data_IF_937333891324
#
_entry.id   IF_937333891324
#
_cell.length_a   1.000
_cell.length_b   1.000
_cell.length_c   1.000
_cell.angle_alpha   90.00
_cell.angle_beta   90.00
_cell.angle_gamma   90.00
#
_symmetry.space_group_name_H-M   'P 1'
#
loop_
_entity.id
_entity.type
_entity.pdbx_description
1 polymer ?
#
# COMPACT_ATOMS: atom_id res chain seq x y z
N UNK A 1 30.54 -9.88 2.21
CA UNK A 1 28.98 -10.46 1.67
C UNK A 1 28.29 -8.55 1.09
N UNK A 2 27.76 -8.65 0.34
CA UNK A 2 26.88 -7.75 0.05
C UNK A 2 25.60 -8.12 1.08
N UNK A 3 25.20 -6.93 2.22
CA UNK A 3 23.87 -7.21 3.18
C UNK A 3 22.78 -7.74 2.24
N UNK A 4 22.28 -8.68 2.02
CA UNK A 4 20.94 -9.08 1.45
C UNK A 4 19.39 -7.67 1.93
N UNK A 5 19.27 -7.03 0.87
CA UNK A 5 18.13 -5.79 1.25
C UNK A 5 17.25 -6.46 1.46
N UNK A 6 16.37 -6.24 1.99
CA UNK A 6 14.87 -6.68 2.20
C UNK A 6 13.95 -5.79 2.59
N UNK A 7 12.92 -5.92 1.59
CA UNK A 7 11.82 -4.40 2.00
C UNK A 7 10.53 -5.35 2.51
N UNK A 8 9.83 -4.12 3.23
CA UNK A 8 8.49 -4.62 3.16
C UNK A 8 7.54 -3.27 3.01
N UNK A 9 6.07 -3.95 1.92
CA UNK A 9 5.56 -2.90 1.50
C UNK A 9 4.00 -3.05 2.31
N UNK A 10 3.43 -2.18 3.00
CA UNK A 10 2.51 -2.47 3.69
C UNK A 10 1.16 -1.27 2.94
N UNK A 11 0.20 -2.09 2.40
CA UNK A 11 -1.07 -1.14 1.78
C UNK A 11 -2.19 -1.82 2.56
N UNK A 12 -3.45 -1.40 2.37
CA UNK A 12 -5.01 -1.40 2.89
C UNK A 12 -5.49 -2.60 3.58
N UNK A 13 -4.94 -3.68 3.19
CA UNK A 13 -5.10 -4.95 3.09
C UNK A 13 -4.73 -5.57 4.76
N UNK A 14 -3.43 -4.67 4.72
CA UNK A 14 -2.97 -4.75 6.32
C UNK A 14 -4.40 -4.49 7.35
N UNK A 15 -4.69 -3.39 7.30
CA UNK A 15 -5.55 -2.32 8.20
C UNK A 15 -6.92 -3.52 8.17
N UNK A 16 -7.65 -3.87 6.85
CA UNK A 16 -8.34 -4.79 7.15
C UNK A 16 -8.38 -6.09 7.78
N UNK A 17 -7.03 -6.86 7.87
CA UNK A 17 -6.74 -7.88 7.89
C UNK A 17 -6.48 -8.05 10.01
N UNK A 18 -6.21 -6.67 10.36
CA UNK A 18 -6.30 -5.79 11.91
C UNK A 18 -8.08 -6.15 12.21
N UNK A 19 -9.16 -6.02 11.66
CA UNK A 19 -10.52 -6.02 11.87
C UNK A 19 -10.23 -4.41 11.80
N UNK A 20 -9.96 -3.71 10.85
CA UNK A 20 -10.50 -2.45 10.81
C UNK A 20 -10.97 -2.39 9.36
N UNK A 21 -12.04 -1.12 9.26
CA UNK A 21 -12.55 -0.49 8.20
C UNK A 21 -12.17 0.41 7.88
N UNK A 22 -10.87 0.25 6.78
CA UNK A 22 -10.54 1.35 6.30
C UNK A 22 -10.33 1.71 5.00
N UNK A 23 -11.34 0.73 4.15
CA UNK A 23 -11.11 1.06 2.74
C UNK A 23 -11.95 1.95 2.74
N UNK A 24 -12.19 2.40 1.18
CA UNK A 24 -12.60 3.80 0.33
C UNK A 24 -14.00 3.67 0.27
N UNK A 25 -14.44 1.96 0.35
CA UNK A 25 -15.86 2.08 0.69
C UNK A 25 -16.54 2.08 1.92
N UNK A 26 -15.92 1.85 2.74
CA UNK A 26 -16.01 1.47 4.47
C UNK A 26 -16.53 2.87 5.13
N UNK A 27 -15.32 3.94 4.39
CA UNK A 27 -15.67 5.56 4.68
C UNK A 27 -16.87 6.33 3.97
N UNK A 28 -17.10 5.43 2.92
CA UNK A 28 -18.36 6.25 1.84
C UNK A 28 -19.23 5.23 2.42
N UNK A 29 -19.91 4.38 3.12
CA UNK A 29 -20.59 3.84 4.18
C UNK A 29 -20.84 4.28 5.32
N UNK A 30 -19.71 5.80 5.72
CA UNK A 30 -19.89 5.50 7.34
C UNK A 30 -20.79 7.12 7.70
N UNK A 31 -20.98 7.45 8.48
CA UNK A 31 -21.33 8.64 8.88
C UNK A 31 -20.52 9.57 8.86
N UNK A 32 -19.15 9.85 8.61
CA UNK A 32 -18.49 10.67 7.56
C UNK A 32 -18.40 11.15 6.69
N UNK A 33 -18.70 10.42 5.92
CA UNK A 33 -19.30 10.78 4.40
C UNK A 33 -19.57 12.08 4.00
N UNK A 34 -18.99 13.28 3.44
CA UNK A 34 -19.47 14.50 3.36
C UNK A 34 -20.43 14.62 2.13
N UNK A 35 -20.36 13.74 1.10
CA UNK A 35 -21.42 14.06 0.53
C UNK A 35 -22.71 13.66 0.67
N UNK A 36 -23.27 14.64 0.21
CA UNK A 36 -24.96 14.72 0.47
C UNK A 36 -25.95 14.48 -0.78
N UNK A 37 -27.46 14.33 -0.85
CA UNK A 37 -27.63 14.35 -1.43
C UNK A 37 -27.81 15.16 -3.24
N UNK A 38 -28.00 14.26 -4.16
CA UNK A 38 -28.51 14.62 -5.83
C UNK A 38 -28.71 16.30 -5.56
N UNK A 39 -27.90 17.30 -6.23
CA UNK A 39 -28.76 18.37 -6.42
C UNK A 39 -27.91 19.42 -5.74
N UNK A 40 -26.16 19.38 -5.17
CA UNK A 40 -25.45 19.82 -4.58
C UNK A 40 -24.74 20.91 -6.15
N UNK A 41 -24.41 22.29 -5.64
CA UNK A 41 -23.89 22.95 -5.98
C UNK A 41 -22.27 23.16 -6.78
N UNK A 42 -22.08 22.14 -6.03
CA UNK A 42 -20.27 21.51 -6.47
C UNK A 42 -20.33 20.60 -7.11
N UNK A 43 -20.00 20.54 -8.39
CA UNK A 43 -19.58 19.68 -9.33
C UNK A 43 -19.38 18.08 -8.84
N UNK A 44 -18.06 18.26 -8.43
CA UNK A 44 -17.66 17.13 -8.06
C UNK A 44 -18.36 16.71 -6.94
N UNK A 45 -19.32 16.85 -5.93
CA UNK A 45 -19.66 16.03 -4.77
C UNK A 45 -20.97 15.43 -5.52
N UNK A 46 -21.58 16.50 -6.73
CA UNK A 46 -22.52 15.62 -7.34
C UNK A 46 -22.21 14.47 -7.88
N UNK A 47 -21.02 14.29 -8.32
CA UNK A 47 -20.68 13.49 -9.33
C UNK A 47 -19.96 12.20 -8.81
N UNK A 48 -19.18 12.42 -7.37
CA UNK A 48 -19.63 11.26 -6.21
C UNK A 48 -20.24 10.85 -5.32
N UNK A 49 -21.54 11.80 -5.67
CA UNK A 49 -22.83 11.20 -5.07
C UNK A 49 -23.63 10.07 -5.76
N UNK A 50 -23.48 10.42 -7.27
CA UNK A 50 -23.82 9.40 -8.53
C UNK A 50 -23.14 7.94 -9.09
N UNK A 51 -21.92 8.19 -8.28
CA UNK A 51 -20.63 7.08 -8.02
C UNK A 51 -20.63 5.92 -7.39
N UNK A 52 -21.29 6.69 -5.88
CA UNK A 52 -21.33 5.99 -5.06
C UNK A 52 -22.92 4.82 -5.15
N UNK A 53 -23.82 5.45 -5.64
CA UNK A 53 -24.87 4.51 -5.62
C UNK A 53 -24.67 3.25 -6.84
N UNK A 54 -23.86 3.60 -8.09
CA UNK A 54 -23.64 2.31 -9.10
C UNK A 54 -22.64 1.73 -8.34
N UNK A 55 -21.78 2.06 -8.17
CA UNK A 55 -20.43 1.02 -8.03
C UNK A 55 -20.09 0.28 -6.74
N UNK A 56 -20.23 -1.53 -7.29
CA UNK A 56 -19.90 -2.13 -6.15
C UNK A 56 -18.53 -1.44 -5.44
N UNK A 57 -17.62 -1.43 -5.87
CA UNK A 57 -15.65 -1.44 -6.42
C UNK A 57 -15.62 0.44 -5.81
N UNK A 58 -15.63 0.47 -4.58
CA UNK A 58 -15.37 2.31 -4.73
C UNK A 58 -13.59 2.24 -4.44
N UNK A 59 -13.07 2.86 -5.63
CA UNK A 59 -11.77 3.61 -5.46
C UNK A 59 -11.94 5.12 -5.97
N UNK A 60 -12.12 5.68 -4.46
CA UNK A 60 -12.00 7.10 -4.30
C UNK A 60 -10.56 8.10 -5.45
N UNK A 61 -9.58 7.68 -5.43
CA UNK A 61 -8.71 7.65 -6.64
C UNK A 61 -8.61 7.57 -7.68
N UNK A 62 -9.66 6.79 -8.17
CA UNK A 62 -9.84 5.99 -9.70
C UNK A 62 -10.99 7.41 -9.80
N UNK A 63 -11.98 7.81 -9.13
CA UNK A 63 -12.84 8.97 -9.07
C UNK A 63 -12.67 9.91 -9.70
N UNK A 64 -11.54 10.27 -8.54
CA UNK A 64 -11.34 11.63 -8.93
C UNK A 64 -10.60 11.98 -9.90
N UNK A 65 -9.73 10.97 -10.43
CA UNK A 65 -8.78 10.90 -11.95
C UNK A 65 -10.38 10.69 -13.06
N UNK A 66 -10.89 10.20 -12.49
CA UNK A 66 -12.00 9.90 -13.70
C UNK A 66 -12.55 11.56 -13.92
N UNK A 67 -13.47 12.23 -13.00
CA UNK A 67 -13.57 13.53 -12.93
C UNK A 67 -12.81 14.72 -13.59
N UNK A 68 -11.90 14.46 -13.31
CA UNK A 68 -10.89 15.48 -13.10
C UNK A 68 -9.94 15.50 -14.54
N UNK A 69 -9.75 14.30 -15.32
CA UNK A 69 -9.31 13.88 -17.05
C UNK A 69 -10.44 13.84 -17.68
N UNK A 70 -11.77 13.51 -17.65
CA UNK A 70 -12.68 13.45 -18.14
C UNK A 70 -12.98 15.14 -18.89
N UNK A 71 -12.85 15.28 -20.56
CA UNK A 71 -13.05 16.02 -21.34
C UNK A 71 -14.74 15.85 -21.57
N UNK A 72 -15.24 15.04 -21.43
CA UNK A 72 -17.17 15.21 -21.48
C UNK A 72 -17.88 16.09 -20.47
N UNK A 73 -17.04 16.83 -19.56
CA UNK A 73 -17.79 17.91 -18.61
C UNK A 73 -18.09 19.06 -19.31
N UNK A 74 -19.19 19.95 -19.12
CA UNK A 74 -19.48 20.86 -19.42
C UNK A 74 -18.56 21.81 -19.54
N UNK A 75 -17.71 21.96 -18.26
CA UNK A 75 -16.83 22.59 -17.92
C UNK A 75 -15.09 22.03 -17.94
N UNK A 76 -14.70 23.33 -18.78
CA UNK A 76 -13.20 22.90 -19.34
C UNK A 76 -12.32 23.26 -18.82
N UNK A 77 -12.79 24.18 -17.22
CA UNK A 77 -12.33 24.33 -15.86
C UNK A 77 -12.58 23.68 -14.41
N UNK A 78 -11.86 23.55 -13.45
CA UNK A 78 -12.69 23.22 -12.12
C UNK A 78 -13.22 24.39 -11.89
N UNK A 79 -14.26 24.28 -11.28
CA UNK A 79 -15.54 24.58 -11.04
C UNK A 79 -14.77 25.23 -9.07
N UNK A 80 -15.11 26.25 -9.03
CA UNK A 80 -14.55 26.92 -7.90
C UNK A 80 -15.13 26.51 -6.40
N UNK A 81 -15.99 25.60 -6.29
CA UNK A 81 -16.00 24.99 -5.28
C UNK A 81 -15.76 23.41 -5.35
N UNK A 82 -14.99 22.60 -6.39
CA UNK A 82 -14.31 21.84 -6.16
C UNK A 82 -13.57 21.44 -5.30
N UNK A 83 -11.83 22.52 -5.01
CA UNK A 83 -11.33 22.27 -4.52
C UNK A 83 -11.48 22.29 -2.44
N UNK A 84 -12.41 23.21 -2.50
CA UNK A 84 -12.99 23.09 -0.98
C UNK A 84 -13.52 22.47 -0.63
N UNK A 85 -14.33 21.83 -1.61
CA UNK A 85 -15.63 20.12 -1.02
C UNK A 85 -14.36 19.20 -0.92
N UNK A 86 -13.04 19.05 -2.22
CA UNK A 86 -11.79 18.19 -1.85
C UNK A 86 -11.35 17.82 -0.50
N UNK A 87 -11.21 19.69 -0.39
CA UNK A 87 -10.69 19.49 1.01
C UNK A 87 -11.20 19.20 2.29
N UNK A 88 -12.60 19.11 2.12
CA UNK A 88 -13.66 18.81 3.58
C UNK A 88 -13.71 17.35 2.86
N UNK A 89 -13.49 16.34 1.95
CA UNK A 89 -13.42 15.33 1.54
C UNK A 89 -12.49 14.47 2.67
N UNK A 90 -10.95 15.27 1.70
CA UNK A 90 -9.54 14.70 2.70
C UNK A 90 -9.69 14.84 4.47
N UNK A 91 -10.26 15.95 4.81
CA UNK A 91 -10.06 16.40 6.40
C UNK A 91 -11.69 14.59 6.82
N UNK A 92 -12.72 14.83 6.12
CA UNK A 92 -13.54 13.89 6.87
C UNK A 92 -13.14 12.46 6.86
N UNK A 93 -12.09 11.94 5.95
CA UNK A 93 -11.45 10.53 5.29
C UNK A 93 -10.09 10.75 6.69
N UNK A 94 -9.88 11.66 6.98
CA UNK A 94 -8.59 12.15 8.13
C UNK A 94 -9.74 11.29 9.86
N UNK A 95 -10.95 12.23 9.88
CA UNK A 95 -11.95 11.63 10.96
C UNK A 95 -11.85 10.31 10.88
N UNK A 96 -12.56 9.85 9.66
CA UNK A 96 -12.65 8.32 9.97
C UNK A 96 -11.84 7.58 10.15
N UNK A 97 -10.58 7.85 9.45
CA UNK A 97 -9.32 6.67 9.83
C UNK A 97 -8.89 6.66 11.48
N UNK A 98 -8.86 7.93 12.08
CA UNK A 98 -8.41 8.06 13.12
C UNK A 98 -9.56 7.61 14.39
N UNK A 99 -10.83 7.58 13.99
CA UNK A 99 -11.31 6.51 14.74
C UNK A 99 -11.39 5.17 14.36
N UNK A 100 -11.12 4.91 13.09
CA UNK A 100 -11.20 3.20 12.89
C UNK A 100 -9.91 2.83 13.62
N UNK A 101 -8.62 3.60 13.83
CA UNK A 101 -7.38 3.75 14.59
C UNK A 101 -7.37 3.46 15.74
N UNK A 102 -8.93 4.11 16.69
CA UNK A 102 -8.72 4.31 17.91
C UNK A 102 -9.73 2.81 18.17
N UNK A 103 -10.02 1.92 17.40
CA UNK A 103 -10.46 0.44 17.51
C UNK A 103 -9.34 -0.59 18.43
N UNK A 104 -9.98 -1.45 18.54
CA UNK A 104 -8.90 -3.23 18.86
C UNK A 104 -8.54 -3.47 18.05
N UNK A 105 -7.44 -4.14 17.52
CA UNK A 105 -7.45 -5.12 16.43
C UNK A 105 -7.34 -6.53 17.28
N UNK A 106 -7.54 -7.18 15.71
CA UNK A 106 -7.31 -8.26 15.86
C UNK A 106 -5.71 -9.03 16.06
N UNK A 107 -5.50 -9.44 17.54
CA UNK A 107 -3.89 -9.71 17.85
C UNK A 107 -3.81 -10.88 17.56
N UNK A 108 -4.75 -12.18 17.12
CA UNK A 108 -4.45 -13.53 15.93
C UNK A 108 -4.53 -13.25 14.73
N UNK A 109 -4.76 -11.99 14.04
CA UNK A 109 -4.38 -11.63 12.87
C UNK A 109 -2.79 -12.34 12.23
N UNK A 110 -2.73 -12.42 11.13
CA UNK A 110 -1.65 -12.73 9.74
C UNK A 110 -1.02 -11.32 9.68
N UNK A 111 -1.89 -10.04 10.05
CA UNK A 111 -0.82 -9.34 9.95
C UNK A 111 -0.46 -8.51 11.08
N UNK A 112 -0.63 -8.76 12.46
CA UNK A 112 -0.03 -8.89 13.73
C UNK A 112 1.24 -9.61 13.50
N UNK A 113 0.88 -11.29 13.40
CA UNK A 113 2.23 -12.09 13.33
C UNK A 113 3.13 -11.61 12.75
N UNK A 114 3.19 -10.72 11.26
CA UNK A 114 3.78 -10.61 10.32
C UNK A 114 5.00 -9.43 11.08
N UNK A 115 4.09 -8.37 11.91
CA UNK A 115 4.45 -7.27 12.39
C UNK A 115 5.78 -7.82 13.55
N UNK A 116 5.08 -8.48 14.74
CA UNK A 116 5.91 -8.84 15.35
C UNK A 116 7.28 -9.72 14.98
N UNK A 117 7.31 -10.52 13.35
CA UNK A 117 8.18 -11.00 13.07
C UNK A 117 9.49 -10.34 12.75
N UNK A 118 8.81 -8.77 11.58
CA UNK A 118 9.31 -7.96 11.18
C UNK A 118 10.62 -7.22 12.46
N UNK A 119 9.79 -7.09 13.38
CA UNK A 119 10.40 -6.07 14.37
C UNK A 119 10.96 -6.72 15.44
N UNK A 120 10.73 -7.85 16.11
CA UNK A 120 11.66 -8.96 16.70
C UNK A 120 13.20 -9.37 16.18
N UNK A 121 13.21 -9.33 14.87
CA UNK A 121 14.29 -9.69 14.29
C UNK A 121 15.17 -8.76 13.18
N UNK A 122 14.01 -7.62 13.46
CA UNK A 122 14.72 -6.63 12.44
C UNK A 122 15.49 -7.23 11.08
N UNK A 123 14.10 -7.88 10.66
CA UNK A 123 14.16 -8.66 9.33
C UNK A 123 14.67 -7.81 8.17
N UNK A 124 13.89 -6.58 8.03
CA UNK A 124 13.87 -5.63 7.03
C UNK A 124 14.46 -4.63 7.00
N UNK A 125 15.29 -4.19 5.83
CA UNK A 125 15.94 -2.91 5.88
C UNK A 125 15.60 -1.95 5.63
N UNK A 126 13.79 -1.81 4.83
CA UNK A 126 13.38 -0.98 4.76
C UNK A 126 11.39 -1.00 4.79
N UNK A 127 10.51 -0.34 5.62
CA UNK A 127 9.14 -0.64 5.46
C UNK A 127 8.86 0.92 5.25
N UNK A 128 7.43 0.07 4.08
CA UNK A 128 7.07 1.36 3.26
C UNK A 128 5.31 1.07 3.70
N UNK A 129 4.33 1.80 4.53
CA UNK A 129 3.57 2.16 4.44
C UNK A 129 2.57 2.41 3.26
N UNK A 130 1.27 2.37 2.68
CA UNK A 130 0.77 3.26 1.64
C UNK A 130 -0.70 4.00 2.72
N UNK A 131 -0.46 2.99 3.94
CA UNK A 131 -2.13 3.52 4.90
C UNK A 131 -1.50 4.75 5.33
N UNK A 132 -2.45 5.03 5.86
CA UNK A 132 -2.69 6.76 6.22
C UNK A 132 -2.53 6.17 8.32
N UNK A 133 -2.76 4.78 8.82
CA UNK A 133 -2.36 4.56 9.61
C UNK A 133 -1.24 4.14 10.40
N UNK A 134 -1.30 4.47 12.28
CA UNK A 134 0.17 4.35 12.56
C UNK A 134 0.84 3.37 12.44
N UNK A 135 1.57 3.15 12.04
CA UNK A 135 2.07 1.29 12.96
C UNK A 135 2.67 1.48 14.11
N UNK A 136 3.31 2.50 14.77
CA UNK A 136 3.35 2.78 16.24
C UNK A 136 2.13 1.91 17.21
N UNK A 137 0.89 3.17 16.52
CA UNK A 137 -0.21 2.48 17.28
C UNK A 137 -0.74 1.26 17.29
N UNK A 138 -0.36 0.71 15.77
CA UNK A 138 -0.68 -0.98 15.95
C UNK A 138 0.26 -1.77 16.71
N UNK A 139 1.61 -1.36 16.86
CA UNK A 139 2.80 -2.06 17.54
C UNK A 139 2.31 -2.10 19.09
N UNK A 140 1.88 -0.96 19.30
CA UNK A 140 1.50 -0.49 20.55
C UNK A 140 0.83 -1.80 20.86
N UNK A 141 -0.74 -1.65 20.27
CA UNK A 141 -2.29 -2.44 20.45
C UNK A 141 -1.62 -4.35 20.85
N UNK A 142 -0.40 -4.43 19.56
CA UNK A 142 -0.17 -5.76 19.80
C UNK A 142 0.71 -6.20 20.75
N UNK A 143 1.08 -5.57 21.82
CA UNK A 143 1.91 -5.50 22.39
C UNK A 143 3.23 -5.87 22.26
N UNK A 144 4.12 -5.03 21.20
CA UNK A 144 5.06 -4.89 20.49
C UNK A 144 5.52 -3.70 20.63
N UNK A 145 6.84 -3.46 21.71
CA UNK A 145 7.45 -2.13 22.43
C UNK A 145 8.99 -1.66 21.55
N UNK A 146 9.18 -2.52 21.11
CA UNK A 146 11.01 -2.16 20.05
C UNK A 146 10.59 -1.50 18.95
N UNK A 147 11.14 -0.41 19.17
CA UNK A 147 11.03 0.43 18.27
C UNK A 147 11.71 -0.09 16.55
N UNK A 148 11.05 0.50 15.57
CA UNK A 148 11.69 0.22 14.27
C UNK A 148 11.30 1.49 12.94
N UNK A 149 12.23 1.46 12.25
CA UNK A 149 11.86 2.69 11.35
C UNK A 149 10.89 2.44 10.43
N UNK A 150 9.90 3.22 9.37
CA UNK A 150 9.29 3.25 8.55
C UNK A 150 8.71 4.38 7.52
N UNK A 151 8.52 4.33 6.64
CA UNK A 151 8.06 5.56 5.82
C UNK A 151 6.55 5.50 5.34
N UNK A 152 5.97 6.34 5.55
CA UNK A 152 4.98 6.78 4.72
C UNK A 152 4.98 7.10 3.35
N UNK A 153 3.89 6.51 2.28
CA UNK A 153 3.53 7.09 0.91
C UNK A 153 2.96 8.25 1.19
N UNK A 154 2.28 8.21 1.55
CA UNK A 154 0.74 8.99 1.23
C UNK A 154 0.58 9.66 3.06
N UNK A 155 1.20 10.23 3.84
CA UNK A 155 1.64 10.52 5.24
C UNK A 155 0.31 9.74 5.87
N UNK A 156 -0.07 10.52 6.52
CA UNK A 156 -0.37 9.73 8.08
C UNK A 156 -1.25 10.73 8.73
N UNK A 157 -2.40 9.78 9.63
CA UNK A 157 -3.77 10.80 10.19
C UNK A 157 -2.88 11.09 11.42
N UNK A 158 -2.03 10.80 12.50
CA UNK A 158 -1.45 11.24 13.72
C UNK A 158 -0.99 12.86 13.52
N UNK A 159 -0.53 13.19 11.85
CA UNK A 159 0.25 14.62 11.71
C UNK A 159 -0.95 15.41 10.44
N UNK A 160 -2.52 14.72 10.24
CA UNK A 160 -3.03 15.81 9.69
C UNK A 160 -2.53 15.63 8.27
N UNK A 161 -1.49 15.14 7.55
CA UNK A 161 -0.61 15.00 6.53
C UNK A 161 -0.93 14.18 5.00
N UNK A 162 -2.25 13.31 5.41
CA UNK A 162 -2.92 12.26 4.41
C UNK A 162 -2.72 13.08 3.26
N UNK A 163 -2.13 12.44 2.37
CA UNK A 163 -2.25 12.44 0.68
C UNK A 163 -3.37 12.01 -0.03
N UNK A 164 -4.42 11.99 -0.60
CA UNK A 164 -5.40 11.99 -1.54
C UNK A 164 -5.33 12.40 -3.07
N UNK A 165 -5.30 11.78 -4.00
CA UNK A 165 -5.63 11.97 -5.32
C UNK A 165 -5.09 11.43 -6.60
N UNK A 166 -4.13 12.14 -7.37
CA UNK A 166 -4.37 11.17 -8.67
C UNK A 166 -2.22 10.96 -8.92
N UNK A 167 -1.88 10.52 -9.57
CA UNK A 167 -0.61 10.10 -9.86
C UNK A 167 -0.18 11.16 -10.31
N UNK A 168 1.17 11.30 -10.93
CA UNK A 168 1.77 12.98 -11.70
C UNK A 168 1.71 12.44 -13.27
N UNK A 169 1.38 11.30 -13.49
CA UNK A 169 1.17 10.87 -14.86
C UNK A 169 -0.49 11.30 -15.90
N UNK A 170 -1.45 11.28 -14.56
CA UNK A 170 -2.84 11.52 -14.80
C UNK A 170 -2.62 13.23 -16.24
N UNK A 171 -3.50 12.80 -16.89
CA UNK A 171 -3.97 14.07 -17.96
C UNK A 171 -5.01 15.28 -17.04
N UNK A 172 -4.68 16.20 -16.39
CA UNK A 172 -5.62 16.73 -15.55
C UNK A 172 -5.86 18.24 -16.84
N UNK A 173 -7.46 18.55 -16.61
CA UNK A 173 -8.18 19.40 -16.79
C UNK A 173 -7.43 20.18 -16.32
N UNK A 174 -7.22 22.05 -17.17
CA UNK A 174 -6.78 23.40 -16.30
C UNK A 174 -8.13 23.41 -14.94
N UNK A 175 -6.74 23.90 -13.69
CA UNK A 175 -7.51 24.05 -12.55
C UNK A 175 -7.75 22.63 -11.29
N UNK A 176 -7.37 21.37 -11.94
CA UNK A 176 -7.19 20.31 -11.53
C UNK A 176 -5.99 19.96 -10.72
N UNK A 177 -4.68 21.33 -10.54
CA UNK A 177 -3.36 20.10 -10.51
C UNK A 177 -3.41 20.45 -8.94
N UNK A 178 -4.39 21.03 -7.95
CA UNK A 178 -4.46 20.29 -6.37
C UNK A 178 -4.93 19.12 -6.31
N UNK A 179 -5.58 18.30 -7.05
CA UNK A 179 -5.55 16.81 -7.15
C UNK A 179 -3.80 15.41 -7.27
N UNK A 180 -3.09 16.46 -7.91
CA UNK A 180 -1.59 15.88 -8.01
C UNK A 180 -1.42 15.65 -6.78
N UNK A 181 -1.05 14.21 -6.14
CA UNK A 181 -0.32 13.62 -4.89
C UNK A 181 1.02 14.87 -4.84
N UNK A 182 1.64 14.86 -5.64
CA UNK A 182 3.10 15.38 -6.03
C UNK A 182 3.00 16.58 -5.69
N UNK A 183 2.04 17.50 -5.61
CA UNK A 183 1.76 18.54 -5.38
C UNK A 183 1.35 19.09 -4.09
N UNK A 184 1.36 18.13 -3.02
CA UNK A 184 0.68 18.68 -2.05
C UNK A 184 1.81 18.87 -0.77
N UNK A 185 1.39 19.80 -0.13
CA UNK A 185 2.21 20.31 1.37
C UNK A 185 2.92 19.28 1.78
N UNK A 186 2.62 18.24 2.17
CA UNK A 186 2.84 16.92 3.09
C UNK A 186 3.70 16.42 1.93
N UNK A 187 3.58 15.81 0.63
CA UNK A 187 4.44 15.30 -0.27
C UNK A 187 5.88 15.05 0.23
N UNK A 188 6.56 14.04 0.46
CA UNK A 188 8.09 14.22 1.15
C UNK A 188 8.80 12.87 -0.37
N UNK A 189 9.77 13.39 -0.19
CA UNK A 189 10.47 12.54 -1.37
C UNK A 189 10.45 10.83 -0.58
N UNK A 190 10.64 10.09 -1.47
CA UNK A 190 10.98 8.36 -0.81
C UNK A 190 12.18 7.69 -1.55
N UNK A 191 13.04 6.66 -1.11
CA UNK A 191 13.26 6.15 -2.26
C UNK A 191 12.85 4.78 -2.65
N UNK A 192 11.72 4.79 -2.31
CA UNK A 192 10.99 3.20 -2.56
C UNK A 192 12.08 2.62 -3.54
N UNK A 193 11.70 2.85 -5.18
CA UNK A 193 11.73 3.11 -6.28
C UNK A 193 13.49 2.20 -6.14
N UNK A 194 14.20 3.24 -5.58
CA UNK A 194 15.33 2.83 -5.51
C UNK A 194 15.56 1.46 -4.44
N UNK A 195 15.15 1.38 -3.58
CA UNK A 195 15.26 0.44 -2.83
C UNK A 195 14.74 -0.98 -3.04
N UNK A 196 13.63 -0.72 -3.88
CA UNK A 196 13.35 -2.04 -4.75
C UNK A 196 14.26 -3.15 -5.58
N UNK A 197 14.71 -1.92 -6.31
CA UNK A 197 15.57 -2.46 -7.72
C UNK A 197 16.44 -3.13 -6.86
N UNK A 198 17.18 -2.12 -5.58
CA UNK A 198 17.99 -3.23 -4.82
C UNK A 198 18.15 -4.14 -4.00
N UNK A 199 16.79 -4.47 -3.29
CA UNK A 199 16.43 -5.44 -2.64
C UNK A 199 17.03 -7.11 -3.20
N UNK A 200 17.12 -7.45 -1.94
CA UNK A 200 17.11 -9.52 -2.51
C UNK A 200 15.45 -9.99 -2.53
N UNK A 201 14.57 -9.52 -1.50
CA UNK A 201 13.41 -10.07 -1.21
C UNK A 201 12.53 -8.71 -0.92
N UNK A 202 11.36 -8.53 -1.26
CA UNK A 202 10.40 -7.91 -1.03
C UNK A 202 8.77 -8.56 -0.62
N UNK A 203 8.30 -8.21 0.35
CA UNK A 203 6.84 -8.42 0.91
C UNK A 203 6.54 -7.67 0.71
N UNK A 204 5.30 -7.53 -0.18
CA UNK A 204 3.80 -6.74 -0.41
C UNK A 204 2.72 -7.27 0.84
N UNK A 205 2.58 -6.75 1.73
CA UNK A 205 1.28 -7.11 2.49
C UNK A 205 -0.06 -6.32 2.45
N UNK A 206 -0.99 -6.90 1.65
CA UNK A 206 -2.76 -6.05 1.47
C UNK A 206 -2.42 -5.17 0.66
N UNK A 207 -1.39 -5.22 -0.20
CA UNK A 207 -0.92 -3.71 -1.52
C UNK A 207 -2.01 -4.54 -2.12
N UNK A 208 -3.04 -3.94 -2.78
CA UNK A 208 -3.12 -3.92 -4.10
C UNK A 208 -2.46 -3.65 -6.21
N UNK A 209 -1.49 -3.32 -5.60
CA UNK A 209 -0.89 -3.00 -6.91
C UNK A 209 -2.02 -2.06 -7.80
N UNK A 210 -2.47 -1.35 -7.18
CA UNK A 210 -3.51 -0.45 -7.68
C UNK A 210 -3.20 1.18 -9.06
N UNK A 211 -3.56 0.95 -10.17
CA UNK A 211 -3.40 2.29 -10.93
C UNK A 211 -2.73 3.11 -10.45
N UNK A 212 -2.99 3.52 -9.21
CA UNK A 212 -2.69 5.12 -8.68
C UNK A 212 -1.11 5.21 -7.87
N UNK A 213 -1.04 3.95 -7.49
CA UNK A 213 0.47 3.99 -7.00
C UNK A 213 1.53 2.60 -7.87
N UNK A 214 0.80 2.21 -8.52
CA UNK A 214 1.55 0.96 -10.06
C UNK A 214 3.10 2.03 -10.28
N UNK A 215 3.09 3.36 -10.58
CA UNK A 215 4.28 4.03 -10.61
C UNK A 215 5.40 3.84 -10.29
N UNK A 216 5.11 3.69 -7.97
CA UNK A 216 6.18 3.41 -7.78
C UNK A 216 6.97 2.06 -8.25
N UNK A 217 5.96 0.63 -8.97
CA UNK A 217 6.23 -0.23 -8.40
C UNK A 217 6.60 -1.15 -10.03
N UNK A 218 6.32 -0.12 -11.02
CA UNK A 218 6.57 -0.23 -12.09
C UNK A 218 7.80 -0.78 -12.85
N UNK A 219 8.59 -0.44 -12.77
CA UNK A 219 10.62 -0.07 -12.77
C UNK A 219 10.76 -1.61 -12.52
N UNK A 220 10.34 -1.88 -11.23
CA UNK A 220 10.76 -2.89 -10.23
C UNK A 220 10.06 -4.25 -10.89
N UNK A 221 8.94 -4.52 -11.31
CA UNK A 221 8.19 -5.38 -12.20
C UNK A 221 8.34 -5.73 -13.90
N UNK A 222 9.04 -4.20 -14.17
CA UNK A 222 9.15 -4.43 -15.66
C UNK A 222 10.73 -5.52 -15.15
N UNK A 223 11.55 -5.19 -14.29
CA UNK A 223 12.68 -5.30 -14.24
C UNK A 223 12.52 -7.00 -14.29
N UNK A 224 11.77 -7.68 -13.13
CA UNK A 224 11.93 -8.98 -12.87
C UNK A 224 11.14 -9.88 -13.40
N UNK A 225 10.43 -9.18 -14.79
CA UNK A 225 9.70 -9.79 -15.96
C UNK A 225 10.92 -9.58 -17.02
N UNK A 226 11.84 -9.25 -17.34
CA UNK A 226 12.83 -8.91 -18.39
C UNK A 226 14.01 -9.80 -18.06
N UNK A 227 14.42 -10.17 -16.90
CA UNK A 227 15.47 -10.90 -16.25
C UNK A 227 16.17 -12.29 -17.06
N UNK A 228 17.11 -12.44 -17.81
CA UNK A 228 17.97 -12.94 -18.18
C UNK A 228 18.18 -14.49 -18.06
N UNK A 229 18.25 -13.70 -16.74
CA UNK A 229 19.28 -14.94 -15.66
C UNK A 229 17.94 -15.46 -14.00
N UNK A 230 18.12 -16.48 -13.69
CA UNK A 230 17.36 -16.75 -12.46
C UNK A 230 18.25 -16.35 -11.36
N UNK A 231 19.88 -15.97 -11.25
CA UNK A 231 20.73 -15.74 -10.63
C UNK A 231 20.25 -14.11 -9.90
N UNK A 232 19.50 -13.41 -11.17
CA UNK A 232 19.22 -12.16 -11.00
C UNK A 232 17.80 -12.17 -10.25
N UNK A 233 17.32 -13.06 -10.25
CA UNK A 233 15.76 -13.20 -9.42
C UNK A 233 15.71 -12.77 -8.53
N UNK A 234 14.64 -12.20 -7.78
CA UNK A 234 14.16 -12.20 -6.44
C UNK A 234 13.18 -12.73 -5.72
N UNK A 235 13.28 -12.68 -4.54
CA UNK A 235 12.20 -13.13 -3.24
C UNK A 235 10.89 -12.28 -3.55
N UNK A 236 10.01 -13.01 -3.92
CA UNK A 236 8.38 -11.97 -3.57
C UNK A 236 7.23 -12.60 -3.26
N UNK A 237 7.24 -12.00 -1.90
CA UNK A 237 6.36 -12.44 -1.60
C UNK A 237 4.85 -11.74 -1.45
N UNK A 238 3.63 -11.80 -2.29
CA UNK A 238 2.34 -11.16 -1.96
C UNK A 238 1.53 -11.83 -1.13
N UNK A 239 1.05 -10.81 0.34
CA UNK A 239 -0.46 -11.26 0.85
C UNK A 239 -1.34 -10.51 0.31
N UNK A 240 -2.34 -11.59 0.30
CA UNK A 240 -3.78 -11.44 -0.04
C UNK A 240 -4.62 -11.84 0.40
N UNK A 241 -6.13 -11.51 0.72
CA UNK A 241 -7.23 -11.56 1.40
C UNK A 241 -7.63 -13.12 1.30
N UNK A 242 -8.00 -13.63 -0.47
CA UNK A 242 -8.65 -14.91 -0.43
C UNK A 242 -8.00 -15.08 -2.16
N UNK A 243 -9.01 -15.78 -2.70
CA UNK A 243 -8.73 -16.34 -4.19
C UNK A 243 -9.16 -15.61 -5.42
N UNK A 244 -10.29 -14.83 -4.39
CA UNK A 244 -10.68 -14.06 -5.12
C UNK A 244 -9.99 -12.54 -5.61
N UNK A 245 -9.35 -12.00 -4.55
CA UNK A 245 -8.44 -10.96 -4.11
C UNK A 245 -6.86 -11.39 -5.20
N UNK A 246 -6.44 -12.93 -5.20
CA UNK A 246 -5.38 -13.13 -5.68
C UNK A 246 -5.46 -13.06 -7.33
N UNK A 247 -6.56 -13.61 -8.13
CA UNK A 247 -6.73 -13.85 -9.13
C UNK A 247 -6.76 -12.12 -9.51
N UNK A 248 -7.64 -11.05 -8.89
CA UNK A 248 -7.44 -9.60 -9.49
C UNK A 248 -6.44 -9.33 -9.81
N UNK A 249 -5.38 -9.27 -8.46
CA UNK A 249 -4.20 -9.04 -8.51
C UNK A 249 -3.08 -9.46 -9.45
N UNK A 250 -2.92 -11.29 -9.71
CA UNK A 250 -2.15 -11.39 -11.16
C UNK A 250 -3.03 -10.73 -12.28
N UNK A 251 -4.04 -10.15 -12.52
CA UNK A 251 -4.93 -10.02 -13.76
C UNK A 251 -4.29 -8.35 -13.58
N UNK A 252 -4.39 -7.74 -12.52
CA UNK A 252 -3.70 -6.48 -12.57
C UNK A 252 -2.28 -6.69 -13.17
N UNK A 253 -1.19 -7.21 -12.31
CA UNK A 253 -0.32 -7.48 -12.85
C UNK A 253 0.33 -7.95 -14.05
N UNK A 254 -0.39 -8.95 -14.38
CA UNK A 254 -0.39 -9.26 -16.00
C UNK A 254 -0.79 -7.74 -17.03
N UNK A 255 -1.69 -7.27 -16.57
CA UNK A 255 -2.38 -6.25 -17.71
C UNK A 255 -1.12 -4.59 -17.74
N UNK A 256 -0.64 -4.39 -15.95
CA UNK A 256 0.58 -3.68 -15.90
C UNK A 256 1.98 -3.70 -17.11
N UNK A 257 1.84 -5.23 -16.91
CA UNK A 257 3.51 -5.43 -16.78
C UNK A 257 3.01 -5.96 -18.75
N UNK A 258 2.33 -5.89 -19.60
CA UNK A 258 2.36 -5.86 -20.69
C UNK A 258 2.25 -7.47 -21.14
N UNK A 259 1.49 -8.38 -20.60
CA UNK A 259 1.51 -9.53 -20.74
C UNK A 259 2.44 -10.51 -19.75
N UNK A 260 3.78 -10.16 -19.57
CA UNK A 260 4.89 -10.95 -19.25
C UNK A 260 4.59 -11.79 -17.59
N UNK A 261 3.45 -12.31 -17.30
CA UNK A 261 3.55 -12.84 -16.07
C UNK A 261 4.53 -14.04 -16.21
N UNK A 262 4.78 -14.94 -17.52
CA UNK A 262 5.36 -16.16 -17.48
C UNK A 262 7.15 -16.15 -16.98
N UNK A 263 7.45 -15.34 -16.95
CA UNK A 263 9.02 -14.65 -16.65
C UNK A 263 9.01 -14.10 -15.55
N UNK A 264 8.19 -13.51 -15.13
CA UNK A 264 8.28 -13.04 -13.53
C UNK A 264 7.85 -14.21 -13.02
N UNK A 265 7.10 -14.85 -13.13
CA UNK A 265 7.37 -16.24 -12.55
C UNK A 265 7.66 -17.25 -12.22
N UNK A 266 8.76 -17.47 -13.44
CA UNK A 266 9.85 -18.33 -13.81
C UNK A 266 11.25 -17.76 -13.44
N UNK A 267 11.39 -16.87 -13.36
CA UNK A 267 12.52 -15.97 -13.05
C UNK A 267 12.90 -15.99 -11.42
N UNK A 268 12.06 -16.16 -10.85
CA UNK A 268 11.77 -15.01 -10.00
C UNK A 268 10.93 -16.22 -8.67
N UNK A 269 11.39 -16.00 -7.35
CA UNK A 269 10.66 -16.46 -6.32
C UNK A 269 9.36 -16.16 -5.76
N UNK A 270 8.06 -16.22 -6.87
CA UNK A 270 7.09 -15.55 -6.65
C UNK A 270 6.07 -16.05 -5.84
N UNK A 271 5.71 -15.92 -4.39
CA UNK A 271 4.93 -16.44 -3.84
C UNK A 271 3.90 -15.38 -3.35
N UNK A 272 2.61 -16.16 -3.72
CA UNK A 272 1.25 -15.69 -2.94
C UNK A 272 0.20 -16.34 -2.46
N UNK A 273 0.30 -15.47 -1.27
CA UNK A 273 -0.21 -16.41 0.09
C UNK A 273 -1.55 -15.53 0.82
N UNK A 274 -2.75 -16.11 0.82
CA UNK A 274 -3.96 -15.87 1.09
C UNK A 274 -3.76 -15.77 2.84
N UNK A 275 -4.50 -14.77 3.04
CA UNK A 275 -4.65 -14.55 4.59
C UNK A 275 -6.23 -15.87 5.09
N UNK A 276 -6.76 -15.88 4.23
CA UNK A 276 -7.83 -16.48 5.00
C UNK A 276 -8.24 -17.78 4.28
N UNK A 277 -6.89 -18.33 3.91
CA UNK A 277 -6.89 -19.70 3.31
C UNK A 277 -6.64 -20.72 4.48
N UNK A 278 -7.61 -21.69 4.23
CA UNK A 278 -7.65 -22.79 5.68
C UNK A 278 -6.22 -23.86 6.08
N UNK A 279 -5.51 -24.45 4.99
CA UNK A 279 -4.48 -24.66 5.20
C UNK A 279 -3.43 -24.06 4.26
N UNK A 280 -2.77 -23.10 4.92
CA UNK A 280 -1.38 -22.02 4.44
C UNK A 280 -0.36 -22.95 4.90
N UNK A 281 -0.10 -23.35 3.87
CA UNK A 281 1.23 -24.43 4.10
C UNK A 281 2.57 -23.29 3.58
N UNK A 282 2.07 -22.18 2.33
CA UNK A 282 2.81 -21.28 1.91
C UNK A 282 3.32 -20.29 3.67
N UNK A 283 2.24 -19.61 4.22
CA UNK A 283 2.27 -19.19 5.35
C UNK A 283 3.30 -19.77 6.55
N UNK A 284 3.06 -20.98 6.51
CA UNK A 284 4.08 -21.63 7.13
C UNK A 284 5.52 -21.44 7.18
N UNK A 285 5.70 -22.00 5.99
CA UNK A 285 6.91 -21.47 5.27
C UNK A 285 7.66 -20.31 5.18
N UNK A 286 6.81 -19.16 5.07
CA UNK A 286 7.46 -17.71 5.15
C UNK A 286 7.52 -17.67 6.79
N UNK A 287 6.63 -18.09 7.77
CA UNK A 287 7.44 -17.86 9.21
C UNK A 287 8.98 -18.33 9.42
N UNK A 288 8.56 -19.26 8.44
CA UNK A 288 9.93 -20.46 9.09
C UNK A 288 11.25 -19.75 7.93
N UNK A 289 11.15 -19.52 7.19
CA UNK A 289 12.06 -18.69 6.25
C UNK A 289 12.44 -17.35 7.13
N UNK A 290 11.45 -16.25 7.44
CA UNK A 290 11.99 -15.29 8.58
C UNK A 290 13.07 -15.69 9.79
N UNK A 291 12.49 -16.30 10.39
CA UNK A 291 13.31 -17.02 11.87
C UNK A 291 14.57 -17.96 11.55
N UNK A 292 14.59 -18.64 10.00
CA UNK A 292 15.92 -18.95 9.67
C UNK A 292 16.84 -18.01 9.61
N UNK A 293 16.49 -16.70 8.66
CA UNK A 293 17.38 -15.94 8.01
C UNK A 293 17.67 -15.34 9.40
N UNK A 294 16.76 -14.78 10.51
CA UNK A 294 16.91 -14.17 11.41
C UNK A 294 18.29 -14.65 12.39
N UNK A 295 18.49 -16.12 12.57
CA UNK A 295 18.85 -16.89 13.35
C UNK A 295 20.55 -16.70 12.33
N UNK A 296 20.72 -17.16 10.85
CA UNK A 296 22.30 -16.64 10.26
C UNK A 296 22.24 -15.50 10.57
N UNK A 297 21.58 -14.49 10.15
CA UNK A 297 22.11 -12.84 10.30
C UNK A 297 23.02 -12.76 11.84
N UNK A 298 21.98 -13.26 12.96
CA UNK A 298 22.88 -12.96 14.00
C UNK A 298 24.34 -14.05 14.35
N UNK A 299 24.20 -15.24 13.96
CA UNK A 299 25.64 -15.97 14.04
C UNK A 299 26.46 -14.98 12.65
N UNK A 300 26.57 -14.71 12.10
CA UNK A 300 27.55 -13.45 10.76
C UNK A 300 28.08 -12.61 11.68
N UNK A 301 26.91 -11.72 12.22
CA UNK A 301 27.58 -10.65 13.10
C UNK A 301 28.38 -11.02 14.42
N UNK A 302 27.75 -11.79 15.28
CA UNK A 302 29.09 -12.44 16.46
C UNK A 302 30.09 -12.83 15.52
N UNK A 303 30.30 -13.88 14.70
CA UNK A 303 31.87 -14.48 13.61
C UNK A 303 32.19 -12.84 13.27
N UNK A 304 31.98 -12.12 12.92
CA UNK A 304 32.13 -10.54 12.21
C UNK A 304 33.07 -9.98 13.88
N UNK A 305 32.56 -9.27 14.96
CA UNK A 305 32.16 -9.27 16.27
C UNK A 305 34.08 -10.26 16.48
N UNK A 306 33.68 -11.06 16.91
CA UNK A 306 34.91 -12.06 17.06
C UNK A 306 36.01 -12.14 15.94
N UNK A 307 36.25 -12.13 15.02
CA UNK A 307 37.07 -11.40 13.85
C UNK A 307 37.61 -10.37 14.40
N UNK A 308 36.93 -9.09 14.90
CA UNK A 308 37.49 -7.53 14.92
C UNK A 308 38.51 -7.82 16.51
N UNK A 309 38.12 -8.90 16.94
CA UNK A 309 38.61 -8.66 18.35
C UNK A 309 39.88 -9.48 18.51
N UNK A 310 40.36 -10.14 17.25
CA UNK A 310 41.87 -10.98 17.58
C UNK A 310 42.53 -10.03 16.02
#
# INVERSE_FOLDING_TARGET
MAMRKKVLIIGNGFDLNLGWKTSYRDFAESDYWPVHDVGSKCPLEEYLAKKVGIERWYDLESILREYAADGRSSHFKAHPADEPFFNELRDALTHYIKQEESKQIDEDSVAVKVLKSVVSNGYFNSIYTFNYTDLYSIAEKAGIHERFDYKYVHGNVGCNSIIIGVDDHTDLREGYGYLRKVFSEHYRSNPIRYDLQECNEVVFFGHSLGDMDYPYFRDFFYTQSHCTSRKDGKIITIFTKDNHSRIQLLEQLRIMNAGQMEPLQNDNDLKIIMTEAPDNVLMNLFFEHLKKDSIQTHNDDMNSLASMLH
#
